data_IF_030929728671
#
_entry.id   IF_030929728671
#
_cell.length_a   1.000
_cell.length_b   1.000
_cell.length_c   1.000
_cell.angle_alpha   90.00
_cell.angle_beta   90.00
_cell.angle_gamma   90.00
#
_symmetry.space_group_name_H-M   'P 1'
#
loop_
_entity.id
_entity.type
_entity.pdbx_description
1 polymer ?
#
# COMPACT_ATOMS: atom_id res chain seq x y z
N UNK A 1 9.10 -24.82 -2.78
CA UNK A 1 7.71 -23.71 -3.54
C UNK A 1 6.59 -23.62 -2.59
N UNK A 2 6.58 -23.44 -1.44
CA UNK A 2 5.81 -22.97 -0.47
C UNK A 2 6.36 -21.82 0.74
N UNK A 3 5.84 -20.62 0.16
CA UNK A 3 5.71 -19.55 1.17
C UNK A 3 5.42 -18.38 0.29
N UNK A 4 5.48 -17.93 -1.24
CA UNK A 4 5.06 -17.10 -1.47
C UNK A 4 3.98 -16.16 -1.59
N UNK A 5 2.85 -17.30 -0.99
CA UNK A 5 1.59 -17.18 -0.82
C UNK A 5 1.17 -16.20 0.66
N UNK A 6 2.20 -16.49 1.63
CA UNK A 6 1.77 -15.82 2.65
C UNK A 6 1.92 -14.47 2.61
N UNK A 7 2.81 -13.51 1.98
CA UNK A 7 3.15 -12.46 1.28
C UNK A 7 1.76 -11.88 0.75
N UNK A 8 1.12 -12.43 -0.46
CA UNK A 8 0.00 -12.01 -0.88
C UNK A 8 -1.71 -11.55 0.39
N UNK A 9 -1.57 -12.88 0.77
CA UNK A 9 -2.11 -13.19 2.35
C UNK A 9 -2.23 -12.14 3.47
N UNK A 10 -0.92 -11.41 3.23
CA UNK A 10 -0.71 -10.47 4.23
C UNK A 10 -0.74 -9.30 4.00
N UNK A 11 -1.19 -9.02 2.61
CA UNK A 11 -1.62 -7.51 1.97
C UNK A 11 -3.16 -7.45 2.28
N UNK A 12 -3.82 -8.84 1.98
CA UNK A 12 -5.24 -8.93 1.90
C UNK A 12 -5.86 -8.66 3.55
N UNK A 13 -4.74 -9.35 4.27
CA UNK A 13 -5.11 -8.81 5.93
C UNK A 13 -5.21 -7.74 6.41
N UNK A 14 -4.40 -7.38 5.54
CA UNK A 14 -3.81 -5.97 6.18
C UNK A 14 -4.88 -4.96 5.26
N UNK A 15 -5.58 -4.99 3.86
CA UNK A 15 -6.80 -4.67 3.63
C UNK A 15 -7.81 -4.63 4.35
N UNK A 16 -8.29 -5.63 4.53
CA UNK A 16 -9.25 -6.27 5.89
C UNK A 16 -9.28 -5.02 6.78
N UNK A 17 -7.50 -4.76 7.68
CA UNK A 17 -7.40 -4.18 8.65
C UNK A 17 -7.40 -2.95 8.70
N UNK A 18 -7.24 -2.42 7.42
CA UNK A 18 -7.46 -0.72 6.93
C UNK A 18 -8.97 -0.56 6.91
N UNK A 19 -9.61 -1.07 6.02
CA UNK A 19 -10.68 -0.71 5.96
C UNK A 19 -11.82 -0.81 7.75
N UNK A 20 -11.55 -1.75 8.49
CA UNK A 20 -11.95 -1.65 9.69
C UNK A 20 -11.49 -0.42 10.62
N UNK A 21 -10.04 -0.20 10.26
CA UNK A 21 -10.03 0.50 10.90
C UNK A 21 -10.23 2.15 10.18
N UNK A 22 -10.83 2.16 9.10
CA UNK A 22 -11.21 3.77 8.74
C UNK A 22 -12.82 3.48 9.25
N UNK A 23 -13.28 2.21 9.38
CA UNK A 23 -14.89 2.41 9.76
C UNK A 23 -14.56 2.90 11.40
N UNK A 24 -13.88 2.31 11.64
CA UNK A 24 -13.36 3.06 13.18
C UNK A 24 -13.68 4.34 13.88
N UNK A 25 -12.48 4.67 12.44
CA UNK A 25 -12.55 6.17 12.47
C UNK A 25 -13.59 7.05 11.96
N UNK A 26 -14.56 6.59 11.06
CA UNK A 26 -15.79 7.46 10.55
C UNK A 26 -16.56 7.29 11.91
N UNK A 27 -16.77 6.18 12.48
CA UNK A 27 -17.95 6.01 13.66
C UNK A 27 -17.54 6.95 14.88
N UNK A 28 -15.70 7.14 15.16
CA UNK A 28 -15.00 7.69 16.19
C UNK A 28 -15.99 9.35 16.17
N UNK A 29 -15.50 9.84 14.65
CA UNK A 29 -15.55 11.36 14.44
C UNK A 29 -16.84 11.26 13.95
N UNK A 30 -18.08 10.76 13.91
CA UNK A 30 -19.36 10.83 13.48
C UNK A 30 -19.85 11.57 12.13
N UNK A 31 -18.49 11.39 11.18
CA UNK A 31 -18.73 11.65 10.02
C UNK A 31 -19.01 10.45 9.12
N UNK A 32 -20.34 9.64 8.87
CA UNK A 32 -20.62 8.73 8.13
C UNK A 32 -20.88 9.15 6.72
N UNK A 33 -19.80 8.65 6.03
CA UNK A 33 -20.26 9.27 4.76
C UNK A 33 -20.17 7.83 3.49
N UNK A 34 -21.21 7.59 3.18
CA UNK A 34 -20.83 6.50 1.96
C UNK A 34 -20.31 6.33 0.79
N UNK A 35 -20.18 7.94 0.18
CA UNK A 35 -19.28 7.92 -0.97
C UNK A 35 -17.69 8.07 -0.51
N UNK A 36 -17.61 8.45 0.91
CA UNK A 36 -15.82 7.85 1.17
C UNK A 36 -15.46 6.79 1.52
N UNK A 37 -16.45 6.21 2.48
CA UNK A 37 -16.46 4.60 2.22
C UNK A 37 -16.30 3.38 1.07
N UNK A 38 -17.21 4.22 -0.38
CA UNK A 38 -16.97 3.51 -1.47
C UNK A 38 -15.57 4.12 -2.25
N UNK A 39 -15.35 4.98 -2.13
CA UNK A 39 -14.10 5.20 -2.43
C UNK A 39 -12.80 4.71 -2.01
N UNK A 40 -12.69 4.62 -0.80
CA UNK A 40 -11.65 3.89 -0.05
C UNK A 40 -11.97 2.25 -0.48
N UNK A 41 -13.34 1.44 -0.77
CA UNK A 41 -12.83 0.12 -1.53
C UNK A 41 -12.28 0.33 -2.76
N UNK A 42 -12.78 1.26 -3.26
CA UNK A 42 -12.31 1.33 -4.64
C UNK A 42 -10.83 1.47 -4.91
N UNK A 43 -9.97 2.05 -3.85
CA UNK A 43 -8.99 2.01 -3.75
C UNK A 43 -8.11 0.83 -3.64
N UNK A 44 -8.26 0.03 -2.78
CA UNK A 44 -8.29 -1.17 -2.38
C UNK A 44 -8.03 -2.53 -3.59
N UNK A 45 -9.37 -2.30 -4.51
CA UNK A 45 -9.29 -3.07 -5.67
C UNK A 45 -7.95 -2.46 -6.59
N UNK A 46 -8.17 -1.19 -6.74
CA UNK A 46 -6.99 -0.33 -7.49
C UNK A 46 -5.56 -0.86 -7.02
N UNK A 47 -4.96 -1.30 -5.96
CA UNK A 47 -3.87 -2.10 -5.53
C UNK A 47 -3.82 -3.29 -5.97
N UNK A 48 -4.53 -4.17 -5.89
CA UNK A 48 -4.83 -5.36 -6.87
C UNK A 48 -4.36 -5.68 -7.96
N UNK A 49 -5.28 -4.54 -8.61
CA UNK A 49 -4.96 -4.15 -10.55
C UNK A 49 -3.09 -4.22 -10.56
N UNK A 50 -2.98 -3.49 -9.68
CA UNK A 50 -1.32 -2.73 -9.81
C UNK A 50 -0.50 -4.11 -9.36
N UNK A 51 -0.83 -4.45 -8.35
CA UNK A 51 0.07 -5.89 -7.94
C UNK A 51 -0.22 -6.89 -9.29
N UNK A 52 -0.99 -7.05 -10.12
CA UNK A 52 -1.06 -7.89 -11.12
C UNK A 52 -0.40 -7.15 -12.16
N UNK A 53 -0.51 -6.19 -12.34
CA UNK A 53 0.77 -5.17 -13.87
C UNK A 53 1.73 -5.50 -13.18
N UNK A 54 2.84 -5.47 -11.61
CA UNK A 54 3.62 -5.47 -11.64
C UNK A 54 4.70 -7.06 -11.45
N UNK A 55 3.80 -7.61 -11.68
CA UNK A 55 4.03 -9.33 -12.08
C UNK A 55 4.01 -9.40 -13.33
N UNK A 56 3.09 -9.21 -14.35
CA UNK A 56 2.90 -8.85 -15.59
C UNK A 56 4.61 -8.28 -16.26
N UNK A 57 4.77 -6.86 -15.89
CA UNK A 57 5.94 -5.92 -16.24
C UNK A 57 6.91 -6.65 -15.58
N UNK A 58 7.31 -7.84 -14.99
CA UNK A 58 8.60 -8.21 -14.51
C UNK A 58 8.46 -9.34 -15.37
N UNK A 59 7.28 -10.68 -15.84
CA UNK A 59 7.63 -11.18 -16.64
C UNK A 59 8.02 -10.95 -18.15
N UNK A 60 7.31 -9.88 -18.35
CA UNK A 60 7.60 -8.43 -19.85
C UNK A 60 9.18 -8.87 -19.50
N UNK A 61 9.82 -8.43 -18.63
CA UNK A 61 11.18 -7.69 -18.78
C UNK A 61 11.85 -9.41 -18.42
N UNK A 62 11.60 -10.12 -18.15
CA UNK A 62 12.32 -11.52 -18.15
C UNK A 62 12.47 -12.25 -19.50
N UNK A 63 11.31 -12.01 -20.18
CA UNK A 63 11.58 -11.94 -21.79
C UNK A 63 12.24 -11.05 -22.73
N UNK A 64 12.76 -10.11 -21.97
CA UNK A 64 13.73 -9.29 -23.04
C UNK A 64 14.88 -10.03 -23.15
N UNK A 65 15.54 -10.89 -22.58
CA UNK A 65 17.14 -12.01 -22.98
C UNK A 65 16.63 -12.45 -24.79
N UNK A 66 15.95 -12.52 -25.13
CA UNK A 66 14.89 -13.36 -26.38
C UNK A 66 15.55 -12.42 -27.09
N UNK A 67 15.17 -11.34 -27.06
CA UNK A 67 16.30 -9.93 -27.92
C UNK A 67 17.56 -9.72 -27.84
N UNK A 68 17.69 -9.49 -26.51
CA UNK A 68 19.18 -9.33 -25.86
C UNK A 68 20.19 -10.00 -25.56
N UNK A 69 21.25 -10.60 -25.31
CA UNK A 69 22.00 -11.77 -24.86
C UNK A 69 22.34 -11.10 -22.78
N UNK A 70 21.58 -10.16 -22.75
CA UNK A 70 21.46 -9.93 -21.18
C UNK A 70 20.43 -10.94 -20.33
N UNK A 71 21.06 -11.40 -19.29
CA UNK A 71 20.32 -12.08 -18.21
C UNK A 71 19.81 -11.10 -17.48
N UNK A 72 18.41 -10.73 -16.86
CA UNK A 72 17.86 -9.83 -16.20
C UNK A 72 16.87 -10.70 -15.20
N UNK A 73 17.79 -11.16 -14.47
CA UNK A 73 17.17 -12.03 -13.58
C UNK A 73 16.52 -11.29 -12.55
N UNK A 74 16.93 -10.21 -12.24
CA UNK A 74 16.55 -9.17 -11.26
C UNK A 74 14.93 -9.15 -11.21
N UNK A 75 14.79 -9.38 -12.71
CA UNK A 75 13.44 -8.75 -12.84
C UNK A 75 12.34 -9.53 -12.23
N UNK A 76 12.30 -10.72 -11.68
CA UNK A 76 11.55 -11.54 -10.74
C UNK A 76 11.22 -10.64 -9.89
N UNK A 77 12.16 -10.01 -9.04
CA UNK A 77 11.88 -9.59 -7.77
C UNK A 77 11.42 -8.38 -7.55
N UNK A 78 10.98 -7.49 -8.80
CA UNK A 78 10.17 -6.26 -9.25
C UNK A 78 9.17 -6.48 -8.91
N UNK A 79 8.45 -7.55 -9.11
CA UNK A 79 6.56 -7.82 -8.45
C UNK A 79 6.63 -8.00 -7.08
N UNK A 80 7.64 -8.46 -6.34
CA UNK A 80 7.95 -8.61 -4.80
C UNK A 80 7.89 -7.30 -4.35
N UNK A 81 9.23 -6.62 -5.03
CA UNK A 81 9.32 -5.71 -4.52
C UNK A 81 8.02 -4.66 -4.40
N UNK A 82 7.25 -4.64 -5.35
CA UNK A 82 6.04 -3.21 -5.39
C UNK A 82 4.95 -3.83 -4.54
N UNK A 83 5.17 -5.46 -3.96
CA UNK A 83 3.53 -5.86 -3.33
C UNK A 83 4.30 -5.49 -1.91
N UNK A 84 5.79 -5.69 -1.37
CA UNK A 84 6.17 -5.32 -0.09
C UNK A 84 5.62 -3.40 -0.09
N UNK A 85 6.02 -2.96 -0.96
CA UNK A 85 5.79 -1.53 -0.84
C UNK A 85 4.29 -1.17 -0.58
N UNK A 86 3.39 -1.99 -1.31
CA UNK A 86 1.94 -2.19 -0.90
C UNK A 86 1.53 -2.32 0.11
N UNK A 87 2.22 -3.49 0.86
CA UNK A 87 1.92 -3.68 2.26
C UNK A 87 2.13 -2.43 3.28
N UNK A 88 3.37 -1.82 3.27
CA UNK A 88 4.00 -0.99 3.79
C UNK A 88 3.09 0.74 3.57
N UNK A 89 2.53 0.62 2.84
CA UNK A 89 1.70 1.52 2.96
C UNK A 89 0.42 1.36 3.27
N UNK A 90 -0.09 -0.05 3.11
CA UNK A 90 -1.49 -0.33 3.94
C UNK A 90 -1.13 -0.23 5.50
N UNK A 91 0.28 -0.36 5.88
CA UNK A 91 0.20 -0.56 7.19
C UNK A 91 0.34 0.99 7.72
N UNK A 92 0.49 1.85 6.68
CA UNK A 92 0.75 3.59 6.92
C UNK A 92 -0.03 3.56 7.19
N UNK A 93 -1.56 3.58 6.34
CA UNK A 93 -3.17 4.19 6.27
C UNK A 93 -3.54 3.69 7.95
N UNK A 94 -3.46 2.26 8.25
CA UNK A 94 -3.52 2.11 9.05
C UNK A 94 -3.72 2.40 10.61
N UNK A 95 -2.25 3.50 10.87
CA UNK A 95 -1.31 3.89 11.56
C UNK A 95 -2.22 5.30 12.04
N UNK A 96 -2.62 5.63 10.37
CA UNK A 96 -2.91 7.19 10.05
C UNK A 96 -4.57 7.07 10.95
N UNK A 97 -5.22 6.16 10.29
CA UNK A 97 -6.92 5.52 10.80
C UNK A 97 -6.79 5.68 12.78
N UNK A 98 -6.07 5.39 13.02
CA UNK A 98 -5.67 4.99 15.00
C UNK A 98 -5.36 6.23 15.15
N UNK A 99 -4.23 6.98 14.90
CA UNK A 99 -3.74 8.00 15.26
C UNK A 99 -5.18 9.47 14.87
N UNK A 100 -5.70 9.23 14.19
CA UNK A 100 -7.32 9.98 14.05
C UNK A 100 -8.38 9.69 14.87
N UNK A 101 -8.04 8.10 15.23
CA UNK A 101 -9.21 8.19 16.03
C UNK A 101 -8.92 7.72 17.45
N UNK A 102 -8.43 9.10 18.37
CA UNK A 102 -7.68 8.94 19.04
C UNK A 102 -7.24 7.75 20.24
N UNK A 103 -6.77 6.84 19.25
CA UNK A 103 -5.93 5.86 20.12
C UNK A 103 -4.41 5.98 20.27
N UNK A 104 -4.12 5.46 21.62
CA UNK A 104 -2.80 5.73 21.78
C UNK A 104 -1.50 5.15 20.95
N UNK A 105 -1.31 5.73 19.75
CA UNK A 105 -0.04 4.98 19.27
C UNK A 105 1.45 5.92 19.83
N UNK A 106 2.55 4.46 19.79
CA UNK A 106 3.54 5.34 20.60
C UNK A 106 4.29 6.37 19.42
N UNK A 107 4.84 7.05 20.13
CA UNK A 107 5.26 8.34 20.11
C UNK A 107 6.40 8.47 18.54
N UNK A 108 7.33 7.29 18.34
CA UNK A 108 8.30 7.13 17.61
C UNK A 108 7.57 7.09 16.02
N UNK A 109 6.21 6.39 16.15
CA UNK A 109 5.66 5.70 15.17
C UNK A 109 4.69 7.18 14.80
N UNK A 110 4.23 8.30 15.35
CA UNK A 110 3.43 8.87 14.87
C UNK A 110 4.42 10.08 13.96
N UNK A 111 5.57 10.65 14.89
CA UNK A 111 6.35 11.28 14.56
C UNK A 111 6.99 11.14 12.97
N UNK A 112 7.08 9.50 12.92
CA UNK A 112 7.45 9.06 11.93
C UNK A 112 6.67 9.28 10.09
N UNK A 113 5.39 9.09 10.75
CA UNK A 113 4.14 9.76 9.84
C UNK A 113 3.99 10.99 9.55
N UNK A 114 4.20 12.14 10.82
CA UNK A 114 4.55 13.53 10.12
C UNK A 114 5.61 13.58 9.50
N UNK A 115 6.49 13.04 9.57
CA UNK A 115 7.75 13.53 8.88
C UNK A 115 7.69 13.30 7.31
N UNK A 116 6.76 12.06 7.43
CA UNK A 116 6.97 11.39 6.00
C UNK A 116 5.59 12.60 5.13
N UNK A 117 4.54 13.02 5.79
CA UNK A 117 3.47 13.65 5.49
C UNK A 117 3.41 14.87 5.14
N UNK A 118 4.69 15.77 5.94
CA UNK A 118 5.34 16.96 5.56
C UNK A 118 6.22 16.81 4.16
N UNK A 119 7.48 15.43 4.26
CA UNK A 119 7.59 15.33 3.02
C UNK A 119 6.95 15.19 2.04
N UNK A 120 6.06 14.63 1.63
CA UNK A 120 4.94 14.33 0.92
C UNK A 120 4.29 15.52 0.35
N UNK A 121 3.71 16.59 1.42
CA UNK A 121 2.95 17.51 1.03
C UNK A 121 4.15 18.88 0.21
N UNK A 122 5.60 18.93 0.40
CA UNK A 122 6.60 19.70 0.13
C UNK A 122 6.83 19.38 -1.05
N UNK A 123 6.86 17.65 -1.70
CA UNK A 123 6.71 17.33 -2.94
C UNK A 123 5.91 17.88 -3.48
N UNK A 124 4.16 17.44 -3.57
CA UNK A 124 3.20 17.87 -3.83
C UNK A 124 2.90 19.44 -4.49
N UNK A 125 3.32 20.42 -3.25
CA UNK A 125 3.20 21.99 -3.52
C UNK A 125 4.40 22.44 -4.47
N UNK A 126 5.48 21.78 -4.67
CA UNK A 126 6.72 22.51 -5.59
C UNK A 126 5.97 21.77 -7.13
N UNK A 127 5.71 20.60 -7.37
CA UNK A 127 4.87 20.67 -8.65
C UNK A 127 3.35 21.39 -9.24
N UNK A 128 3.21 22.52 -8.85
CA UNK A 128 1.96 23.30 -8.77
C UNK A 128 2.95 24.22 -9.19
#
# INVERSE_FOLDING_TARGET
MKSSGLIFCSLFILNILDCLTGWYKAKVLKKENSKSGYKGIINKISIWILVLISFIVSFCLKQIKMFIPIDVGVSIYLGWLTLSLLIINEARSIVENLIESNVKVPKWLSNSLEVYQNSVESIVKKEK
#
